data_IF_368393464558
#
_entry.id   IF_368393464558
#
_cell.length_a   1.000
_cell.length_b   1.000
_cell.length_c   1.000
_cell.angle_alpha   90.00
_cell.angle_beta   90.00
_cell.angle_gamma   90.00
#
_symmetry.space_group_name_H-M   'P 1'
#
loop_
_entity.id
_entity.type
_entity.pdbx_description
1 polymer ?
#
# COMPACT_ATOMS: atom_id res chain seq x y z
N UNK A 1 1.93 -11.71 11.70
CA UNK A 1 2.30 -10.78 11.47
C UNK A 1 1.43 -9.52 12.06
N UNK A 2 1.57 -9.29 12.69
CA UNK A 2 0.56 -7.43 13.34
C UNK A 2 0.21 -6.89 12.11
N UNK A 3 -0.82 -6.63 12.11
CA UNK A 3 -1.89 -5.70 11.56
C UNK A 3 -2.91 -4.74 11.51
N UNK A 4 -3.07 -4.06 11.01
CA UNK A 4 -4.44 -3.25 11.61
C UNK A 4 -5.80 -4.37 11.17
N UNK A 5 -6.46 -4.65 12.04
CA UNK A 5 -7.70 -5.24 12.39
C UNK A 5 -9.40 -4.50 13.06
N UNK A 6 -9.19 -3.47 13.04
CA UNK A 6 -9.98 -2.35 13.38
C UNK A 6 -11.47 -2.11 12.39
N UNK A 7 -12.29 -1.32 12.24
CA UNK A 7 -13.13 -1.35 11.37
C UNK A 7 -12.61 -0.03 10.77
N UNK A 8 -12.42 -0.59 9.10
CA UNK A 8 -11.99 0.49 7.69
C UNK A 8 -12.52 1.16 7.62
N UNK A 9 -14.22 1.14 7.40
CA UNK A 9 -14.81 2.61 7.04
C UNK A 9 -14.26 4.26 8.42
N UNK A 10 -14.49 3.54 9.39
CA UNK A 10 -14.07 4.19 10.51
C UNK A 10 -12.73 4.99 10.63
N UNK A 11 -11.73 4.64 9.88
CA UNK A 11 -10.60 5.55 8.84
C UNK A 11 -10.60 5.80 8.21
N UNK A 12 -11.60 5.32 6.81
CA UNK A 12 -11.66 6.54 5.74
C UNK A 12 -12.88 7.20 5.91
N UNK A 13 -13.61 7.40 7.21
CA UNK A 13 -14.75 8.54 6.90
C UNK A 13 -13.31 9.74 8.18
N UNK A 14 -12.66 8.82 8.41
CA UNK A 14 -11.89 10.36 9.45
C UNK A 14 -11.05 11.01 8.62
N UNK A 15 -10.60 10.35 7.40
CA UNK A 15 -9.55 11.09 5.90
C UNK A 15 -10.64 11.91 5.36
N UNK A 16 -12.20 11.07 5.32
CA UNK A 16 -12.60 11.27 3.75
C UNK A 16 -12.56 10.61 2.45
N UNK A 17 -11.52 9.90 2.46
CA UNK A 17 -11.06 9.32 1.35
C UNK A 17 -11.05 7.77 1.37
N UNK A 18 -11.63 7.02 0.73
CA UNK A 18 -11.92 5.44 0.65
C UNK A 18 -10.20 4.80 0.29
N UNK A 19 -9.59 4.54 1.70
CA UNK A 19 -7.90 4.22 2.29
C UNK A 19 -8.04 2.79 1.42
N UNK A 20 -8.89 2.39 1.85
CA UNK A 20 -8.96 0.45 1.30
C UNK A 20 -10.03 0.26 0.84
N UNK A 21 -9.82 1.01 -0.39
CA UNK A 21 -10.74 0.71 -1.36
C UNK A 21 -12.32 1.25 -1.25
N UNK A 22 -13.18 0.63 -2.15
CA UNK A 22 -14.68 1.47 -2.25
C UNK A 22 -15.17 1.45 -1.32
N UNK A 23 -16.07 2.12 -0.71
CA UNK A 23 -16.06 2.09 1.14
C UNK A 23 -17.60 2.79 0.83
N UNK A 24 -19.00 1.86 0.46
CA UNK A 24 -20.37 2.05 1.00
C UNK A 24 -20.90 3.03 2.18
N UNK A 25 -19.93 2.42 3.06
CA UNK A 25 -20.48 3.58 4.70
C UNK A 25 -19.43 4.73 4.02
N UNK A 26 -18.74 4.78 3.65
CA UNK A 26 -18.65 6.34 3.52
C UNK A 26 -19.04 7.62 2.03
N UNK A 27 -19.48 6.62 1.46
CA UNK A 27 -20.35 7.08 0.50
C UNK A 27 -21.75 7.64 0.85
N UNK A 28 -22.67 6.96 2.20
CA UNK A 28 -23.53 7.35 2.63
C UNK A 28 -23.38 8.36 3.78
N UNK A 29 -22.15 8.22 4.63
CA UNK A 29 -21.67 9.26 5.86
C UNK A 29 -19.98 9.72 5.46
N UNK A 30 -20.24 11.05 4.97
CA UNK A 30 -19.26 11.89 4.67
C UNK A 30 -18.81 12.67 5.68
N UNK A 31 -18.69 12.27 6.70
CA UNK A 31 -18.55 12.57 8.18
C UNK A 31 -17.70 12.12 8.82
N UNK A 32 -16.90 13.16 9.85
CA UNK A 32 -16.03 11.88 11.00
C UNK A 32 -16.72 10.77 11.72
N UNK A 33 -16.31 9.54 12.05
CA UNK A 33 -17.26 8.94 12.98
C UNK A 33 -17.40 9.54 14.55
N UNK A 34 -18.20 9.39 15.51
CA UNK A 34 -18.12 9.51 16.79
C UNK A 34 -19.47 10.53 16.58
N UNK A 35 -19.57 10.52 18.45
CA UNK A 35 -21.29 11.41 18.75
C UNK A 35 -20.68 13.13 17.68
N UNK A 36 -19.94 13.21 17.77
CA UNK A 36 -19.25 14.94 17.81
C UNK A 36 -18.78 15.20 16.02
N UNK A 37 -19.22 14.18 14.91
CA UNK A 37 -19.04 13.53 13.72
C UNK A 37 -19.60 15.03 12.68
N UNK A 38 -20.76 15.09 13.15
CA UNK A 38 -21.49 16.32 12.18
C UNK A 38 -21.39 17.43 12.98
N UNK A 39 -20.42 17.60 14.09
CA UNK A 39 -20.21 18.97 14.37
C UNK A 39 -19.65 20.30 14.03
N UNK A 40 -19.13 21.20 13.66
CA UNK A 40 -18.35 22.58 12.74
C UNK A 40 -17.19 21.76 13.54
N UNK A 41 -15.87 21.50 12.30
CA UNK A 41 -14.71 21.35 12.79
C UNK A 41 -13.97 22.53 12.97
N UNK A 42 -13.58 21.98 14.01
CA UNK A 42 -12.33 23.52 14.16
C UNK A 42 -11.52 23.52 13.27
N UNK A 43 -10.35 24.67 12.93
CA UNK A 43 -9.04 24.55 12.60
C UNK A 43 -8.01 23.76 12.71
N UNK A 44 -7.49 23.25 12.13
CA UNK A 44 -6.70 21.81 12.19
C UNK A 44 -5.47 22.87 12.63
N UNK A 45 -4.49 22.00 14.07
CA UNK A 45 -3.33 22.64 13.88
C UNK A 45 -1.92 22.31 12.61
N UNK A 46 -1.15 22.98 12.19
CA UNK A 46 0.03 22.30 11.49
C UNK A 46 0.01 20.98 11.79
N UNK A 47 0.81 20.63 13.47
CA UNK A 47 1.01 19.21 13.48
C UNK A 47 -0.06 18.20 13.34
N UNK A 48 -1.48 18.72 13.66
CA UNK A 48 -2.24 17.60 13.69
C UNK A 48 -2.60 17.33 12.05
N UNK A 49 -2.27 18.58 10.80
CA UNK A 49 -2.05 18.20 9.36
C UNK A 49 -1.21 17.20 8.85
N UNK A 50 0.14 17.80 9.43
CA UNK A 50 1.17 16.38 9.32
C UNK A 50 0.76 15.09 9.95
N UNK A 51 0.62 14.73 11.30
CA UNK A 51 -0.35 13.58 11.62
C UNK A 51 -0.85 12.59 10.68
N UNK A 52 -1.90 13.80 10.45
CA UNK A 52 -2.93 13.11 9.46
C UNK A 52 -2.20 12.47 8.33
N UNK A 53 -1.77 13.13 7.89
CA UNK A 53 -1.17 12.61 6.50
C UNK A 53 0.11 11.13 6.82
N UNK A 54 0.87 11.48 7.47
CA UNK A 54 1.66 10.46 7.97
C UNK A 54 0.21 9.37 8.04
N UNK A 55 -0.78 9.73 8.99
CA UNK A 55 -1.64 8.21 9.52
C UNK A 55 -2.33 7.68 8.28
N UNK A 56 -2.66 8.54 7.07
CA UNK A 56 -3.01 8.51 6.05
C UNK A 56 -2.45 7.56 5.71
N UNK A 57 -0.74 7.91 5.15
CA UNK A 57 0.12 6.77 4.54
C UNK A 57 0.22 5.75 5.08
N UNK A 58 0.18 5.70 6.29
CA UNK A 58 0.51 4.09 7.07
C UNK A 58 -0.34 3.08 7.04
N UNK A 59 -1.77 3.67 6.74
CA UNK A 59 -2.78 2.79 7.06
C UNK A 59 -3.44 2.74 5.46
N UNK A 60 -3.03 3.33 4.41
CA UNK A 60 -2.76 2.98 2.82
C UNK A 60 -1.98 1.81 2.50
N UNK A 61 -0.85 1.69 3.43
CA UNK A 61 -0.22 0.81 2.96
C UNK A 61 -0.04 -0.27 3.53
N UNK A 62 -0.66 -0.15 4.65
CA UNK A 62 -1.12 -1.33 6.24
C UNK A 62 -0.27 -1.56 6.68
N UNK A 63 1.15 -0.54 6.69
CA UNK A 63 2.16 -0.46 7.75
C UNK A 63 1.94 -0.13 9.01
N UNK A 64 2.66 -0.50 10.28
CA UNK A 64 2.71 -0.03 11.60
C UNK A 64 3.96 1.05 11.35
N UNK A 65 3.69 1.15 12.95
CA UNK A 65 4.16 2.62 13.15
C UNK A 65 5.97 2.27 13.68
N UNK A 66 5.97 1.39 13.92
CA UNK A 66 7.28 1.66 14.14
C UNK A 66 7.86 0.88 12.36
N UNK A 67 7.49 0.71 11.65
CA UNK A 67 8.12 -0.37 10.64
C UNK A 67 7.86 0.44 9.56
N UNK A 68 7.01 1.90 9.76
CA UNK A 68 7.28 2.95 8.69
C UNK A 68 8.06 3.86 9.54
N UNK A 69 8.63 4.33 10.70
CA UNK A 69 9.26 4.98 11.03
C UNK A 69 10.77 4.46 10.72
N UNK A 70 11.33 3.45 11.07
CA UNK A 70 12.54 2.70 10.39
C UNK A 70 12.34 2.74 8.66
N UNK A 71 11.43 2.73 8.09
CA UNK A 71 11.62 2.76 6.34
C UNK A 71 11.86 4.49 6.19
N UNK A 72 11.61 5.40 6.94
CA UNK A 72 11.81 6.80 6.73
C UNK A 72 12.96 6.86 7.07
N UNK A 73 13.60 6.73 8.53
CA UNK A 73 14.71 6.59 8.55
C UNK A 73 16.18 6.01 7.78
N UNK A 74 15.44 4.95 7.00
CA UNK A 74 16.54 4.19 5.82
C UNK A 74 16.02 5.51 4.49
N UNK A 75 14.91 5.87 4.54
CA UNK A 75 14.90 6.89 3.05
C UNK A 75 15.57 8.13 3.47
N UNK A 76 15.86 8.78 4.60
CA UNK A 76 16.46 10.09 5.03
C UNK A 76 18.28 10.07 5.06
N UNK A 77 18.54 8.52 4.82
CA UNK A 77 20.19 8.08 4.71
C UNK A 77 20.39 7.81 3.15
N UNK A 78 19.08 7.74 2.38
CA UNK A 78 19.86 7.41 1.17
C UNK A 78 19.31 8.92 -0.11
N UNK A 79 20.17 9.01 -0.61
CA UNK A 79 20.00 9.92 -1.47
C UNK A 79 19.01 10.22 -2.85
N UNK A 80 18.70 11.22 -3.08
CA UNK A 80 17.31 12.22 -3.21
C UNK A 80 16.28 12.28 -2.10
N UNK A 81 15.49 13.07 -2.52
CA UNK A 81 14.76 13.56 -1.84
C UNK A 81 13.71 12.51 -1.04
N UNK A 82 13.63 12.71 0.14
CA UNK A 82 13.53 11.72 1.15
C UNK A 82 12.17 11.65 1.38
N UNK A 83 11.12 12.30 0.63
CA UNK A 83 9.70 12.05 0.69
C UNK A 83 9.20 11.31 -0.97
N UNK A 84 10.12 11.10 -1.40
CA UNK A 84 9.73 10.42 -2.95
C UNK A 84 10.21 8.86 -2.42
N UNK A 85 11.91 8.76 -1.83
CA UNK A 85 12.39 7.48 -1.67
C UNK A 85 11.35 7.07 -0.40
N UNK A 86 10.90 7.74 0.54
CA UNK A 86 10.00 6.52 1.31
C UNK A 86 8.76 6.11 0.62
N UNK A 87 8.21 7.00 -0.32
CA UNK A 87 7.26 6.06 -1.08
C UNK A 87 7.72 5.06 -2.09
N UNK A 88 8.70 5.32 -2.90
CA UNK A 88 9.10 4.36 -3.50
C UNK A 88 9.61 2.84 -2.61
N UNK A 89 10.06 3.09 -1.30
CA UNK A 89 10.68 1.80 -0.90
C UNK A 89 8.67 0.86 0.28
N UNK A 90 7.97 2.05 -0.26
CA UNK A 90 6.69 2.03 0.38
C UNK A 90 6.13 0.83 -0.83
N UNK A 91 6.51 1.58 -2.16
CA UNK A 91 5.53 1.05 -3.37
C UNK A 91 6.64 -0.62 -3.92
N UNK A 92 8.04 -0.50 -3.46
CA UNK A 92 8.85 -1.62 -3.72
C UNK A 92 8.60 -2.86 -2.55
N UNK A 93 7.54 -2.91 -1.33
CA UNK A 93 7.52 -3.92 -0.68
C UNK A 93 6.31 -5.32 -1.56
N UNK A 94 6.75 -6.45 -1.05
CA UNK A 94 6.51 -7.25 -1.65
C UNK A 94 4.33 -7.65 -1.56
N UNK A 95 4.29 -7.31 -0.76
CA UNK A 95 2.71 -7.17 0.12
C UNK A 95 1.93 -6.03 -1.25
N UNK A 96 2.59 -4.69 -1.20
CA UNK A 96 2.31 -3.91 -2.27
C UNK A 96 2.54 -4.25 -3.55
N UNK A 97 3.39 -5.02 -4.14
CA UNK A 97 3.69 -5.35 -5.34
C UNK A 97 3.06 -6.19 -5.97
N UNK A 98 2.36 -7.60 -5.05
CA UNK A 98 1.24 -8.70 -5.12
C UNK A 98 0.08 -7.68 -5.69
N UNK A 99 -0.30 -6.62 -5.07
CA UNK A 99 -1.47 -6.04 -4.89
C UNK A 99 -1.54 -5.52 -6.30
N UNK A 100 -0.21 -4.85 -6.87
CA UNK A 100 -0.52 -3.62 -7.98
C UNK A 100 -0.22 -4.68 -8.85
N UNK A 101 0.31 -5.93 -9.01
CA UNK A 101 0.14 -6.63 -9.82
C UNK A 101 -1.21 -7.53 -10.31
N UNK A 102 -2.04 -7.11 -9.23
CA UNK A 102 -3.55 -7.36 -9.30
C UNK A 102 -3.72 -9.15 -8.97
N UNK A 103 -2.54 -9.64 -8.39
CA UNK A 103 -3.47 -11.19 -7.95
C UNK A 103 -4.05 -11.13 -6.60
N UNK A 104 -4.13 -10.04 -5.87
CA UNK A 104 -4.91 -9.86 -4.90
C UNK A 104 -5.83 -8.70 -4.90
N UNK A 105 -6.65 -8.31 -4.61
CA UNK A 105 -7.97 -7.21 -4.47
C UNK A 105 -7.77 -6.26 -3.97
N UNK A 106 -7.16 -6.42 -2.60
CA UNK A 106 -6.95 -5.64 -1.50
C UNK A 106 -5.42 -5.54 -0.80
N UNK A 107 -4.83 -4.51 -0.40
CA UNK A 107 -3.23 -5.21 0.11
C UNK A 107 -2.88 -6.10 1.05
N UNK A 108 -4.20 -5.67 1.84
CA UNK A 108 -4.65 -6.99 2.62
C UNK A 108 -4.68 -8.52 2.88
N UNK A 109 -5.00 -8.90 1.40
CA UNK A 109 -4.83 -9.83 0.89
C UNK A 109 -4.28 -10.37 0.30
N UNK A 110 -3.40 -9.50 -0.54
CA UNK A 110 -2.31 -9.39 -0.82
C UNK A 110 -0.73 -10.02 0.39
N UNK A 111 -1.13 -8.90 1.57
CA UNK A 111 -0.31 -9.56 2.52
C UNK A 111 -0.58 -11.05 3.12
N UNK A 112 -1.79 -11.51 3.20
CA UNK A 112 -2.66 -12.62 3.73
C UNK A 112 -1.42 -13.82 2.22
N UNK A 113 -1.84 -13.64 1.07
CA UNK A 113 -1.41 -14.57 0.78
C UNK A 113 0.37 -14.33 0.33
N UNK A 114 0.93 -13.56 0.05
CA UNK A 114 2.22 -13.93 0.93
C UNK A 114 2.78 -14.33 2.32
N UNK A 115 1.76 -14.09 3.34
CA UNK A 115 2.03 -14.82 4.66
C UNK A 115 1.90 -16.05 4.52
N UNK A 116 1.07 -16.65 3.85
CA UNK A 116 0.29 -18.40 3.39
C UNK A 116 1.15 -18.89 1.95
N UNK A 117 2.44 -18.19 1.76
CA UNK A 117 3.38 -19.08 1.13
C UNK A 117 2.76 -19.08 0.14
N UNK A 118 1.62 -18.20 -0.93
CA UNK A 118 1.22 -18.47 -2.43
C UNK A 118 1.78 -18.09 -3.30
N UNK A 119 2.91 -16.74 -3.30
CA UNK A 119 3.80 -16.16 -3.65
C UNK A 119 5.19 -16.50 -3.82
N UNK A 120 5.53 -16.39 -4.87
CA UNK A 120 7.27 -16.69 -5.39
C UNK A 120 7.66 -15.36 -5.70
N UNK A 121 9.09 -15.14 -5.79
CA UNK A 121 10.38 -14.43 -6.21
C UNK A 121 10.98 -14.84 -7.16
N UNK A 122 11.60 -14.62 -8.15
CA UNK A 122 12.41 -15.64 -8.99
C UNK A 122 12.58 -16.78 -8.59
N UNK A 123 11.12 -17.89 -8.73
CA UNK A 123 11.35 -19.30 -8.32
C UNK A 123 10.93 -19.43 -7.16
N UNK A 124 11.51 -18.85 -5.98
CA UNK A 124 11.50 -19.25 -5.21
C UNK A 124 10.46 -18.50 -3.79
N UNK A 125 9.74 -19.34 -3.09
CA UNK A 125 8.83 -18.95 -2.00
C UNK A 125 9.44 -17.94 -0.98
N UNK A 126 8.76 -16.88 -1.23
CA UNK A 126 8.40 -16.18 0.03
C UNK A 126 7.60 -15.48 0.42
N UNK A 127 7.95 -16.03 1.91
CA UNK A 127 6.65 -15.54 3.23
C UNK A 127 6.94 -14.41 3.93
N UNK A 128 7.62 -13.38 3.69
CA UNK A 128 7.97 -11.91 3.96
C UNK A 128 7.51 -11.04 3.34
N UNK A 129 6.12 -10.14 4.13
CA UNK A 129 5.29 -8.77 2.81
C UNK A 129 6.35 -8.12 3.07
N UNK A 130 7.18 -7.79 3.76
CA UNK A 130 8.19 -6.88 4.13
C UNK A 130 9.45 -6.97 3.08
N UNK A 131 9.16 -7.86 2.69
CA UNK A 131 10.62 -7.86 1.48
C UNK A 131 10.27 -6.72 0.30
N UNK A 132 11.68 -6.56 0.39
CA UNK A 132 11.77 -5.28 -0.84
C UNK A 132 12.20 -5.88 -1.94
N UNK A 133 11.09 -5.82 -3.32
CA UNK A 133 11.93 -6.08 -4.61
C UNK A 133 12.42 -5.38 -5.72
N UNK A 134 13.56 -6.11 -5.86
CA UNK A 134 14.33 -4.82 -6.64
C UNK A 134 13.98 -4.88 -8.11
N UNK A 135 14.13 -3.54 -8.83
CA UNK A 135 13.95 -3.99 -10.05
C UNK A 135 14.83 -4.96 -10.71
N UNK A 136 14.46 -5.46 -12.13
CA UNK A 136 14.67 -6.85 -12.34
C UNK A 136 13.80 -8.08 -11.81
N UNK A 137 13.73 -8.15 -10.47
CA UNK A 137 12.94 -9.36 -10.01
C UNK A 137 11.35 -9.74 -10.56
N UNK A 138 11.10 -11.01 -10.55
CA UNK A 138 10.35 -11.68 -11.46
C UNK A 138 9.41 -12.27 -9.71
N UNK A 139 8.00 -11.50 -9.49
CA UNK A 139 7.28 -11.90 -8.91
C UNK A 139 5.81 -12.98 -9.64
N UNK A 140 5.32 -13.93 -9.15
CA UNK A 140 4.49 -14.42 -9.70
C UNK A 140 3.84 -15.64 -8.37
N UNK A 141 2.63 -16.41 -8.72
CA UNK A 141 2.15 -17.04 -8.32
C UNK A 141 2.84 -18.64 -8.63
N UNK A 142 2.29 -19.33 -6.97
CA UNK A 142 3.24 -20.12 -6.60
C UNK A 142 2.26 -21.33 -7.54
N UNK A 143 3.03 -22.06 -8.32
CA UNK A 143 2.28 -23.14 -9.07
C UNK A 143 1.13 -24.06 -8.56
N UNK A 144 1.30 -24.31 -7.09
CA UNK A 144 0.23 -25.09 -6.34
C UNK A 144 -1.17 -24.11 -6.18
N UNK A 145 -0.82 -23.25 -6.58
CA UNK A 145 -2.01 -21.75 -5.89
C UNK A 145 -2.46 -21.00 -6.98
N UNK A 146 -2.00 -21.86 -8.58
CA UNK A 146 -2.40 -20.92 -9.76
C UNK A 146 -4.23 -20.93 -9.78
N UNK A 147 -4.48 -21.88 -9.25
CA UNK A 147 -6.06 -22.03 -9.49
C UNK A 147 -6.94 -22.20 -8.36
N UNK A 148 -6.19 -20.91 -7.49
CA UNK A 148 -6.95 -20.43 -6.35
C UNK A 148 -8.10 -19.60 -6.63
N UNK A 149 -9.19 -19.45 -6.60
CA UNK A 149 -10.77 -18.75 -7.17
C UNK A 149 -9.86 -17.58 -6.95
N UNK A 150 -9.72 -17.08 -5.58
CA UNK A 150 -10.03 -15.92 -5.03
C UNK A 150 -8.56 -14.94 -5.86
N UNK A 151 -7.41 -15.50 -6.01
CA UNK A 151 -6.32 -14.94 -7.25
C UNK A 151 -6.86 -14.98 -8.66
N UNK A 152 -7.70 -16.06 -9.35
CA UNK A 152 -8.56 -16.23 -10.58
C UNK A 152 -9.28 -14.97 -10.84
N UNK A 153 -10.02 -14.88 -9.81
CA UNK A 153 -11.16 -13.57 -9.57
C UNK A 153 -10.62 -12.54 -9.59
N UNK A 154 -9.42 -12.27 -8.85
CA UNK A 154 -9.04 -10.93 -8.80
C UNK A 154 -8.30 -10.53 -10.33
N UNK A 155 -7.09 -11.40 -10.86
CA UNK A 155 -6.74 -11.39 -11.96
C UNK A 155 -8.10 -11.08 -13.33
N UNK A 156 -9.39 -11.69 -13.46
CA UNK A 156 -9.69 -11.51 -14.67
C UNK A 156 -10.36 -10.26 -14.80
N UNK A 157 -10.47 -9.23 -13.48
CA UNK A 157 -11.16 -7.70 -13.24
C UNK A 157 -9.98 -6.86 -13.09
N UNK A 158 -8.63 -7.02 -13.59
CA UNK A 158 -7.77 -5.70 -13.29
C UNK A 158 -6.94 -5.85 -14.53
N UNK A 159 -6.30 -4.36 -14.75
CA UNK A 159 -5.74 -3.90 -15.62
C UNK A 159 -4.46 -3.86 -15.77
N UNK A 160 -3.44 -4.36 -16.09
CA UNK A 160 -2.04 -4.91 -15.84
C UNK A 160 -1.33 -3.97 -16.60
N UNK A 161 -2.02 -2.71 -17.35
CA UNK A 161 -1.08 -1.86 -18.16
C UNK A 161 -1.37 -0.55 -16.88
N UNK A 162 -1.83 -0.48 -15.77
CA UNK A 162 -2.40 0.67 -15.01
C UNK A 162 -0.97 0.88 -14.50
N UNK A 163 0.24 0.19 -14.17
CA UNK A 163 1.40 0.48 -13.47
C UNK A 163 2.58 0.51 -14.39
N UNK A 164 3.17 2.03 -15.03
CA UNK A 164 4.33 1.25 -16.10
C UNK A 164 5.36 0.72 -15.60
N UNK A 165 5.77 1.05 -14.36
CA UNK A 165 6.72 0.30 -13.94
C UNK A 165 7.07 -1.61 -13.63
N UNK A 166 5.46 -1.95 -14.04
CA UNK A 166 5.58 -3.30 -13.70
C UNK A 166 5.12 -3.96 -15.24
N UNK A 167 5.57 -5.01 -15.23
CA UNK A 167 4.97 -5.59 -16.91
C UNK A 167 4.27 -6.98 -16.30
N UNK A 168 3.11 -7.51 -17.04
CA UNK A 168 2.19 -8.76 -16.59
C UNK A 168 2.62 -10.15 -17.72
N UNK A 169 2.83 -11.32 -17.39
CA UNK A 169 2.70 -12.49 -17.93
C UNK A 169 1.91 -13.19 -17.46
N UNK A 170 0.51 -13.35 -18.19
CA UNK A 170 -0.79 -14.21 -18.21
C UNK A 170 -0.30 -15.27 -18.20
N UNK A 171 0.51 -15.89 -19.26
CA UNK A 171 1.14 -17.19 -19.19
C UNK A 171 1.60 -17.83 -17.67
N UNK A 172 2.26 -17.41 -17.36
CA UNK A 172 3.15 -17.60 -16.02
C UNK A 172 2.61 -17.32 -15.08
N UNK A 173 1.44 -16.69 -14.96
CA UNK A 173 1.04 -15.58 -13.78
C UNK A 173 2.38 -15.44 -12.77
N UNK A 174 3.15 -14.12 -13.33
CA UNK A 174 3.59 -13.43 -13.01
C UNK A 174 4.14 -12.14 -13.61
N UNK A 175 4.48 -11.30 -12.80
CA UNK A 175 4.79 -9.74 -13.07
C UNK A 175 6.52 -9.53 -12.69
N UNK A 176 7.11 -8.61 -13.52
CA UNK A 176 8.63 -8.60 -13.79
C UNK A 176 8.57 -6.84 -13.08
N UNK A 177 9.33 -6.31 -11.89
CA UNK A 177 9.17 -5.18 -11.34
C UNK A 177 10.69 -4.76 -12.31
N UNK A 178 10.16 -3.15 -12.79
CA UNK A 178 10.88 -2.88 -14.47
C UNK A 178 11.92 -2.13 -13.44
N UNK A 179 11.54 -0.98 -12.87
CA UNK A 179 12.21 0.16 -12.32
C UNK A 179 11.37 0.67 -11.28
N UNK A 180 11.95 1.41 -10.27
CA UNK A 180 11.45 1.97 -8.94
C UNK A 180 10.44 2.88 -9.61
N UNK A 181 9.01 3.31 -9.25
CA UNK A 181 8.23 4.21 -9.75
C UNK A 181 8.21 5.60 -8.98
N UNK A 182 8.33 6.53 -10.39
CA UNK A 182 8.80 7.98 -10.14
C UNK A 182 7.03 8.15 -8.71
N UNK A 183 7.46 9.72 -8.55
CA UNK A 183 6.44 10.43 -8.21
C UNK A 183 5.40 10.05 -8.57
N UNK A 184 5.22 10.61 -9.58
CA UNK A 184 3.95 11.26 -10.78
C UNK A 184 3.25 9.71 -11.42
N UNK A 185 3.77 8.56 -11.32
CA UNK A 185 3.45 7.08 -11.51
C UNK A 185 2.72 6.49 -9.92
N UNK A 186 2.83 7.00 -8.82
CA UNK A 186 2.33 6.80 -7.76
C UNK A 186 0.67 7.36 -7.50
N UNK A 187 -0.64 6.49 -7.89
CA UNK A 187 -1.67 6.91 -7.64
C UNK A 187 -2.04 7.63 -6.38
N UNK A 188 -1.48 7.38 -5.04
CA UNK A 188 -2.05 7.78 -3.89
C UNK A 188 -1.55 9.22 -3.40
N UNK A 189 -2.72 9.66 -3.12
CA UNK A 189 -2.64 11.36 -2.77
C UNK A 189 -2.26 11.50 -1.51
N UNK A 190 -1.18 11.53 -1.25
CA UNK A 190 0.04 11.48 -0.48
C UNK A 190 0.76 12.75 -0.45
N UNK A 191 0.44 13.63 0.42
CA UNK A 191 1.82 14.50 0.41
C UNK A 191 2.68 14.24 1.52
N UNK A 192 3.62 13.72 1.09
CA UNK A 192 4.99 13.11 1.51
C UNK A 192 5.92 14.26 2.74
N UNK A 193 5.41 15.77 1.64
CA UNK A 193 6.40 16.57 2.07
C UNK A 193 6.08 16.85 3.91
N UNK A 194 4.92 16.69 4.20
CA UNK A 194 4.08 16.97 5.67
C UNK A 194 4.60 15.78 6.55
N UNK A 195 5.06 14.38 5.74
CA UNK A 195 5.31 13.70 6.75
C UNK A 195 7.05 14.02 6.83
N UNK A 196 7.96 14.69 6.39
CA UNK A 196 9.13 14.76 5.84
C UNK A 196 9.20 15.88 7.49
N UNK A 197 8.43 16.67 7.23
CA UNK A 197 8.67 18.17 8.07
C UNK A 197 8.05 17.46 9.88
N UNK A 198 7.24 16.53 9.90
CA UNK A 198 6.57 15.67 11.09
C UNK A 198 7.67 14.73 11.36
N UNK A 199 8.63 14.37 10.82
CA UNK A 199 9.82 13.38 11.65
C UNK A 199 11.09 14.62 11.84
N UNK A 200 11.30 15.76 10.97
CA UNK A 200 11.75 16.53 11.43
C UNK A 200 12.12 17.35 12.25
N UNK A 201 11.07 17.37 12.95
CA UNK A 201 10.60 18.22 14.72
C UNK A 201 11.09 17.04 15.49
#
# INVERSE_FOLDING_TARGET
>A
MAKYIGPKSKIARRFGEPIFGADKVLSKRNFPPGQHGNNRRRKLSEYAVMLAEKQKAKYTYGVLERQFRNMFAKAAKAEGITGEVLLQNLECRLDNVVFRLGIAPTRAAARQLVGHKHIVVDGKVVNIPSFAVKPGMVVGVREKSKSLEVIENALAGFNHTKYPWMEWDDASKSGKFLHKPERTDIPENIKEQLIVELYSK
#
